data_IF_037214640392
#
_entry.id   IF_037214640392
#
_cell.length_a   1.000
_cell.length_b   1.000
_cell.length_c   1.000
_cell.angle_alpha   90.00
_cell.angle_beta   90.00
_cell.angle_gamma   90.00
#
_symmetry.space_group_name_H-M   'P 1'
#
loop_
_entity.id
_entity.type
_entity.pdbx_description
1 polymer ?
#
# COMPACT_ATOMS: atom_id res chain seq x y z
N UNK A 1 -50.97 3.46 -54.80
CA UNK A 1 -50.21 2.22 -53.96
C UNK A 1 -49.12 3.05 -53.38
N UNK A 2 -48.92 3.86 -52.12
CA UNK A 2 -47.81 3.72 -51.54
C UNK A 2 -47.96 3.11 -50.21
N UNK A 3 -46.84 2.28 -50.00
CA UNK A 3 -46.50 1.25 -48.53
C UNK A 3 -45.89 2.37 -47.93
N UNK A 4 -46.41 1.98 -46.87
CA UNK A 4 -45.80 2.25 -45.04
C UNK A 4 -45.12 1.74 -44.78
N UNK A 5 -43.80 2.34 -44.24
CA UNK A 5 -42.66 1.39 -43.69
C UNK A 5 -42.99 1.06 -42.51
N UNK A 6 -43.62 0.48 -41.45
CA UNK A 6 -43.35 0.53 -40.09
C UNK A 6 -42.24 -0.01 -39.13
N UNK A 7 -41.08 0.72 -38.62
CA UNK A 7 -40.37 0.59 -38.21
C UNK A 7 -40.69 0.27 -36.52
N UNK A 8 -40.16 -0.88 -36.09
CA UNK A 8 -40.62 -1.36 -34.88
C UNK A 8 -39.34 -0.89 -34.18
N UNK A 9 -39.05 -0.24 -32.85
CA UNK A 9 -37.81 0.21 -32.54
C UNK A 9 -38.12 -0.84 -31.11
N UNK A 10 -37.17 -1.85 -31.43
CA UNK A 10 -37.13 -2.81 -30.00
C UNK A 10 -35.80 -1.76 -29.15
N UNK A 11 -37.16 -1.83 -28.08
CA UNK A 11 -36.24 -1.20 -26.59
C UNK A 11 -35.24 -2.30 -26.08
N UNK A 12 -34.14 -3.01 -26.01
CA UNK A 12 -33.56 -3.72 -25.34
C UNK A 12 -33.09 -3.08 -23.75
N UNK A 13 -33.84 -3.19 -22.87
CA UNK A 13 -33.51 -2.81 -21.57
C UNK A 13 -32.19 -3.24 -21.07
N UNK A 14 -31.19 -2.60 -21.30
CA UNK A 14 -30.20 -3.41 -20.49
C UNK A 14 -30.09 -2.99 -18.91
N UNK A 15 -30.67 -4.64 -18.46
CA UNK A 15 -30.45 -4.25 -16.75
C UNK A 15 -28.94 -4.84 -16.40
N UNK A 16 -28.56 -3.32 -16.35
CA UNK A 16 -27.23 -3.02 -15.78
C UNK A 16 -26.97 -3.57 -14.18
N UNK A 17 -26.08 -4.51 -13.83
CA UNK A 17 -26.14 -5.33 -13.14
C UNK A 17 -25.71 -4.41 -11.84
N UNK A 18 -26.49 -4.92 -10.67
CA UNK A 18 -26.22 -4.08 -9.37
C UNK A 18 -25.38 -4.67 -8.22
N UNK A 19 -25.12 -6.14 -9.07
CA UNK A 19 -24.67 -7.22 -7.92
C UNK A 19 -23.47 -7.00 -6.94
N UNK A 20 -22.18 -6.62 -8.05
CA UNK A 20 -20.88 -6.10 -7.32
C UNK A 20 -21.43 -5.13 -6.13
N UNK A 21 -22.33 -4.57 -5.96
CA UNK A 21 -21.98 -3.37 -4.79
C UNK A 21 -23.02 -4.35 -3.57
N UNK A 22 -24.07 -5.29 -3.93
CA UNK A 22 -24.36 -5.69 -2.70
C UNK A 22 -24.01 -6.69 -2.01
N UNK A 23 -22.76 -7.56 -2.61
CA UNK A 23 -22.14 -8.24 -2.28
C UNK A 23 -21.09 -7.62 -1.24
N UNK A 24 -20.40 -6.67 -1.57
CA UNK A 24 -19.30 -6.02 -1.15
C UNK A 24 -19.79 -5.20 0.49
N UNK A 25 -21.13 -4.94 0.22
CA UNK A 25 -22.08 -4.78 1.30
C UNK A 25 -22.35 -5.46 2.58
N UNK A 26 -22.58 -6.87 1.93
CA UNK A 26 -22.83 -7.46 3.17
C UNK A 26 -21.34 -8.52 3.73
N UNK A 27 -20.36 -8.10 2.75
CA UNK A 27 -19.01 -8.16 3.19
C UNK A 27 -18.67 -7.81 4.28
N UNK A 28 -18.88 -6.42 4.03
CA UNK A 28 -18.66 -5.09 5.14
C UNK A 28 -19.71 -5.19 6.65
N UNK A 29 -20.40 -6.07 6.18
CA UNK A 29 -21.17 -6.09 7.33
C UNK A 29 -20.53 -7.33 7.96
N UNK A 30 -20.45 -8.26 7.39
CA UNK A 30 -19.74 -9.81 8.26
C UNK A 30 -18.61 -9.22 8.58
N UNK A 31 -17.51 -8.28 7.98
CA UNK A 31 -16.22 -8.22 8.78
C UNK A 31 -16.66 -6.89 10.00
N UNK A 32 -17.49 -6.91 10.14
CA UNK A 32 -17.83 -5.74 11.12
C UNK A 32 -18.19 -6.14 12.48
N UNK A 33 -18.82 -7.61 12.26
CA UNK A 33 -19.41 -8.41 13.15
C UNK A 33 -18.24 -8.72 14.33
N UNK A 34 -16.77 -8.80 12.80
CA UNK A 34 -15.20 -9.62 13.18
C UNK A 34 -14.52 -8.59 14.39
N UNK A 35 -14.79 -7.28 14.18
CA UNK A 35 -14.09 -5.91 14.53
C UNK A 35 -14.54 -6.06 16.19
N UNK A 36 -13.36 -5.78 17.21
CA UNK A 36 -13.38 -5.08 18.41
C UNK A 36 -13.57 -4.25 18.26
N UNK A 37 -14.84 -3.37 19.27
CA UNK A 37 -14.19 -1.61 19.80
C UNK A 37 -13.74 -1.71 21.23
N UNK A 38 -13.45 -0.92 20.86
CA UNK A 38 -12.66 -0.05 22.97
C UNK A 38 -14.52 0.29 22.89
N UNK A 39 -14.12 0.90 23.93
CA UNK A 39 -15.18 1.51 24.87
C UNK A 39 -15.50 3.19 24.50
N UNK A 40 -14.24 3.64 24.05
CA UNK A 40 -14.30 5.02 23.59
C UNK A 40 -15.24 4.83 22.21
N UNK A 41 -14.51 4.39 21.11
CA UNK A 41 -15.32 4.15 20.46
C UNK A 41 -16.49 4.00 20.24
N UNK A 42 -17.27 2.96 20.91
CA UNK A 42 -18.69 2.24 21.16
C UNK A 42 -19.59 3.85 21.51
N UNK A 43 -18.95 4.27 22.06
CA UNK A 43 -19.41 6.20 22.51
C UNK A 43 -19.63 7.30 21.35
N UNK A 44 -18.82 6.70 20.49
CA UNK A 44 -19.18 7.70 19.14
C UNK A 44 -19.36 7.30 18.40
N UNK A 45 -20.93 6.15 18.57
CA UNK A 45 -21.35 5.68 16.78
C UNK A 45 -20.96 5.32 16.15
N UNK A 46 -19.54 4.98 15.87
CA UNK A 46 -18.86 4.71 14.84
C UNK A 46 -19.65 3.94 13.77
N UNK A 47 -20.05 4.18 12.57
CA UNK A 47 -20.50 3.23 11.68
C UNK A 47 -19.33 2.27 11.27
N UNK A 48 -19.36 0.82 11.43
CA UNK A 48 -18.34 -0.02 11.61
C UNK A 48 -18.17 -0.39 10.27
N UNK A 49 -19.35 -0.63 9.29
CA UNK A 49 -18.95 -1.60 8.45
C UNK A 49 -18.89 -0.26 7.25
N UNK A 50 -19.38 1.12 6.91
CA UNK A 50 -18.72 2.23 6.38
C UNK A 50 -17.65 2.52 6.85
N UNK A 51 -16.77 2.54 7.76
CA UNK A 51 -15.70 2.29 8.31
C UNK A 51 -14.78 1.22 7.74
N UNK A 52 -14.94 0.40 7.62
CA UNK A 52 -14.72 -0.72 6.58
C UNK A 52 -14.61 -0.66 5.29
N UNK A 53 -15.23 -0.81 4.91
CA UNK A 53 -15.63 -0.18 3.32
C UNK A 53 -14.34 1.09 3.04
N UNK A 54 -14.42 2.62 4.34
CA UNK A 54 -13.30 3.78 3.74
C UNK A 54 -11.79 2.79 3.77
N UNK A 55 -11.50 1.86 4.58
CA UNK A 55 -10.48 1.50 4.72
C UNK A 55 -9.42 0.72 3.77
N UNK A 56 -10.59 -0.31 3.25
CA UNK A 56 -10.76 -1.12 1.70
C UNK A 56 -10.60 -0.28 0.73
N UNK A 57 -10.70 0.80 0.41
CA UNK A 57 -11.14 1.81 -0.57
C UNK A 57 -10.22 2.86 -0.39
N UNK A 58 -9.75 3.06 0.70
CA UNK A 58 -8.49 4.46 0.95
C UNK A 58 -7.46 4.35 -0.12
N UNK A 59 -7.02 5.72 -0.29
CA UNK A 59 -5.99 5.84 -1.69
C UNK A 59 -5.00 7.29 -0.88
N UNK A 60 -5.34 7.63 0.27
CA UNK A 60 -4.50 8.73 0.93
C UNK A 60 -3.64 8.62 1.17
N UNK A 61 -2.95 7.14 1.64
CA UNK A 61 -1.76 6.25 1.67
C UNK A 61 -0.84 6.80 0.96
N UNK A 62 -1.55 5.94 -0.06
CA UNK A 62 -0.77 5.80 -1.83
C UNK A 62 -0.51 7.61 -2.46
N UNK A 63 -1.24 8.24 -2.21
CA UNK A 63 -1.37 9.54 -2.20
C UNK A 63 -0.30 10.23 -2.01
N UNK A 64 0.04 10.00 -0.11
CA UNK A 64 1.07 10.74 0.07
C UNK A 64 2.22 10.23 -0.81
N UNK A 65 2.63 8.93 -0.49
CA UNK A 65 3.77 8.37 -1.32
C UNK A 65 3.81 8.78 -2.99
N UNK A 66 3.42 9.50 -3.71
CA UNK A 66 3.01 9.94 -4.69
C UNK A 66 3.00 11.72 -4.67
N UNK A 67 3.16 11.88 -3.61
CA UNK A 67 3.30 13.54 -3.51
C UNK A 67 4.98 13.38 -3.20
N UNK A 68 5.45 12.10 -3.28
CA UNK A 68 7.09 12.34 -3.02
C UNK A 68 7.23 12.55 -4.44
N UNK A 69 6.81 12.31 -5.46
CA UNK A 69 7.20 12.61 -7.24
C UNK A 69 6.91 13.60 -7.56
N UNK A 70 6.29 15.26 -6.46
CA UNK A 70 5.95 16.27 -7.17
C UNK A 70 6.23 17.59 -5.90
N UNK A 71 6.37 17.35 -5.21
CA UNK A 71 7.10 18.17 -3.45
C UNK A 71 8.57 18.06 -3.82
N UNK A 72 9.00 19.19 -3.52
CA UNK A 72 10.45 19.27 -3.10
C UNK A 72 10.79 19.24 -1.66
N UNK A 73 11.56 18.62 -1.37
CA UNK A 73 11.92 17.98 0.50
C UNK A 73 13.38 17.41 0.20
N UNK A 74 13.78 17.80 1.62
CA UNK A 74 15.25 17.26 1.66
C UNK A 74 14.98 15.70 2.78
N UNK A 75 15.85 14.49 2.69
CA UNK A 75 15.47 13.01 3.06
C UNK A 75 16.83 13.06 3.90
N UNK A 76 16.99 12.31 5.47
CA UNK A 76 17.93 11.41 5.31
C UNK A 76 17.77 10.48 5.88
N UNK A 77 18.72 9.15 4.87
CA UNK A 77 18.24 8.15 4.62
C UNK A 77 19.66 7.85 5.49
N UNK A 78 19.21 5.99 5.89
CA UNK A 78 19.88 5.70 6.94
C UNK A 78 19.80 3.57 6.05
N UNK A 79 20.45 3.28 5.82
CA UNK A 79 20.09 1.68 5.46
C UNK A 79 21.32 1.03 5.76
N UNK A 80 21.23 -0.08 6.29
CA UNK A 80 21.89 -1.13 6.65
C UNK A 80 21.59 -2.56 5.91
N UNK A 81 22.83 -3.45 5.60
CA UNK A 81 22.77 -4.68 5.48
C UNK A 81 23.19 -5.41 6.48
N UNK A 82 22.13 -6.59 6.81
CA UNK A 82 22.69 -7.22 8.11
C UNK A 82 22.70 -8.62 7.69
N UNK A 83 24.23 -8.91 8.57
CA UNK A 83 24.54 -10.61 8.31
C UNK A 83 23.39 -11.29 8.97
N UNK A 84 23.24 -12.57 9.11
CA UNK A 84 22.66 -13.92 9.54
C UNK A 84 22.20 -13.60 11.07
N UNK A 85 23.36 -13.00 11.54
CA UNK A 85 23.84 -12.98 12.88
C UNK A 85 23.21 -11.33 13.55
N UNK A 86 23.16 -10.56 12.80
CA UNK A 86 22.43 -8.82 13.06
C UNK A 86 23.67 -8.15 12.59
N UNK A 87 24.69 -8.37 12.65
CA UNK A 87 25.98 -7.30 12.46
C UNK A 87 25.55 -6.42 10.64
N UNK A 88 25.93 -5.30 11.22
CA UNK A 88 26.22 -4.64 9.94
C UNK A 88 27.16 -5.13 8.75
N UNK A 89 27.47 -5.92 7.78
CA UNK A 89 27.81 -5.83 6.75
C UNK A 89 28.40 -4.59 5.54
N UNK A 90 27.14 -3.91 5.38
CA UNK A 90 27.64 -2.65 4.43
C UNK A 90 26.57 -1.92 4.61
N UNK A 91 26.77 -0.23 4.77
CA UNK A 91 25.22 0.73 4.65
C UNK A 91 25.75 1.84 3.47
N UNK A 92 24.81 2.31 3.87
CA UNK A 92 24.41 3.91 3.44
C UNK A 92 23.68 5.12 4.03
N UNK A 93 24.71 5.97 4.66
CA UNK A 93 24.04 7.26 5.42
C UNK A 93 24.10 8.21 4.52
N UNK A 94 22.87 8.90 3.55
CA UNK A 94 23.18 9.96 3.22
C UNK A 94 21.65 11.24 3.30
N UNK A 95 22.17 12.17 2.68
CA UNK A 95 20.85 13.31 3.01
C UNK A 95 20.99 13.93 1.73
N UNK A 96 20.18 13.87 1.05
CA UNK A 96 19.65 14.07 -0.56
C UNK A 96 18.63 15.00 -0.44
N UNK A 97 18.28 16.02 -1.39
CA UNK A 97 17.36 17.49 -1.44
C UNK A 97 16.95 16.87 -3.10
N UNK A 98 15.47 16.90 -3.09
CA UNK A 98 14.78 16.82 -4.35
C UNK A 98 14.07 17.84 -4.85
N UNK A 99 14.52 18.60 -6.08
CA UNK A 99 14.18 19.87 -6.28
C UNK A 99 12.73 19.55 -7.15
N UNK A 100 12.39 20.57 -6.91
CA UNK A 100 10.82 20.99 -8.42
C UNK A 100 10.63 21.98 -8.99
N UNK A 101 10.78 21.87 -9.93
CA UNK A 101 10.62 23.20 -11.23
C UNK A 101 9.91 22.43 -12.89
N UNK A 102 8.84 23.37 -12.80
CA UNK A 102 8.49 22.99 -14.13
C UNK A 102 7.51 22.14 -14.27
N UNK A 103 6.85 21.47 -13.50
CA UNK A 103 6.43 19.97 -13.30
C UNK A 103 7.79 18.58 -13.24
N UNK A 104 8.81 19.03 -13.56
CA UNK A 104 9.94 18.01 -13.51
C UNK A 104 10.66 18.25 -11.53
N UNK A 105 11.04 16.92 -11.85
CA UNK A 105 11.94 16.49 -10.34
C UNK A 105 13.45 16.56 -10.34
N UNK A 106 14.27 16.75 -10.04
CA UNK A 106 15.76 16.07 -9.61
C UNK A 106 15.93 15.94 -8.10
N UNK A 107 17.18 15.15 -8.20
CA UNK A 107 17.82 15.04 -6.76
C UNK A 107 19.39 15.23 -5.99
N UNK A 108 19.41 16.11 -5.74
CA UNK A 108 21.10 16.46 -5.28
C UNK A 108 21.52 15.25 -3.88
N UNK A 109 22.77 14.41 -3.70
CA UNK A 109 23.25 13.93 -3.31
C UNK A 109 24.00 15.10 -2.00
N UNK A 110 23.22 15.71 -1.34
CA UNK A 110 24.43 16.71 -0.33
C UNK A 110 25.41 15.89 0.64
N UNK A 111 25.30 14.73 1.19
CA UNK A 111 25.66 13.79 1.69
C UNK A 111 26.00 12.89 1.99
N UNK A 112 26.70 12.21 1.66
CA UNK A 112 26.74 10.29 1.43
C UNK A 112 28.07 9.42 2.18
N UNK A 113 27.82 8.68 2.93
CA UNK A 113 28.81 7.67 3.32
C UNK A 113 28.36 6.48 3.06
N UNK A 114 29.67 5.42 2.87
CA UNK A 114 29.10 4.03 2.67
C UNK A 114 30.47 3.33 3.35
N UNK A 115 29.46 2.21 3.94
CA UNK A 115 30.75 1.15 4.60
C UNK A 115 30.54 -0.42 3.62
N UNK A 116 31.62 -1.07 3.41
CA UNK A 116 31.30 -2.09 3.43
C UNK A 116 31.42 -2.35 1.50
N UNK A 117 30.66 -3.36 0.75
CA UNK A 117 30.41 -3.29 -0.40
C UNK A 117 28.93 -3.31 -0.97
N UNK A 118 28.27 -1.44 -0.19
CA UNK A 118 27.30 -1.44 -0.36
C UNK A 118 27.02 -1.25 -2.08
N UNK A 119 27.95 -0.67 -2.91
CA UNK A 119 28.09 -0.30 -4.36
C UNK A 119 29.06 -1.60 -4.77
N UNK A 120 28.83 -2.26 -6.13
CA UNK A 120 29.74 -2.55 -6.45
C UNK A 120 30.88 -1.64 -7.09
N UNK A 121 31.83 -2.60 -7.94
CA UNK A 121 33.01 -1.76 -8.76
C UNK A 121 32.12 -0.73 -10.26
N UNK A 122 31.47 -1.15 -9.93
CA UNK A 122 30.88 -0.31 -11.77
C UNK A 122 30.07 0.95 -10.79
N UNK A 123 29.63 0.65 -9.68
CA UNK A 123 28.32 2.30 -8.95
C UNK A 123 27.35 1.93 -8.44
N UNK A 124 26.87 0.32 -9.07
CA UNK A 124 25.26 -0.08 -9.44
C UNK A 124 25.50 -0.22 -7.53
N UNK A 125 24.24 -0.56 -7.14
CA UNK A 125 23.85 -1.18 -5.95
C UNK A 125 24.31 -2.53 -5.51
N UNK A 126 24.97 -3.25 -4.85
CA UNK A 126 25.43 -4.48 -4.45
C UNK A 126 23.93 -5.18 -4.28
N UNK A 127 23.36 -4.44 -3.29
CA UNK A 127 22.12 -5.49 -2.69
C UNK A 127 20.81 -4.79 -3.41
N UNK A 128 20.12 -6.28 -3.65
CA UNK A 128 18.67 -5.75 -4.57
C UNK A 128 17.50 -5.01 -3.70
N UNK A 129 18.02 -4.95 -1.93
CA UNK A 129 17.28 -4.20 -0.95
C UNK A 129 17.13 -2.93 -1.24
N UNK A 130 18.78 -2.47 -1.62
CA UNK A 130 19.07 -0.72 -1.57
C UNK A 130 19.01 -0.83 -2.82
N UNK A 131 19.15 -1.34 -4.07
CA UNK A 131 17.83 -0.93 -5.52
C UNK A 131 16.91 -0.73 -5.38
N UNK A 132 16.41 -1.60 -4.59
CA UNK A 132 14.34 -1.65 -4.40
C UNK A 132 14.58 -0.30 -3.71
N UNK A 133 14.62 0.34 -2.47
CA UNK A 133 14.96 1.70 -1.94
C UNK A 133 15.14 2.29 -2.40
N UNK A 134 16.19 2.56 -3.59
CA UNK A 134 16.87 4.06 -4.04
C UNK A 134 15.69 3.57 -5.36
N UNK A 135 15.54 3.02 -5.80
CA UNK A 135 14.35 2.86 -7.06
C UNK A 135 13.06 3.50 -6.67
N UNK A 136 12.75 3.70 -5.08
CA UNK A 136 11.68 3.89 -4.83
C UNK A 136 11.74 5.73 -4.35
N UNK A 137 12.53 5.52 -3.51
CA UNK A 137 12.50 6.92 -2.86
C UNK A 137 13.57 7.73 -3.63
N UNK A 138 14.83 7.42 -3.89
CA UNK A 138 15.49 8.28 -5.17
C UNK A 138 15.20 8.90 -6.68
N UNK A 139 15.99 9.92 -6.84
CA UNK A 139 15.71 10.07 -8.38
C UNK A 139 17.23 10.21 -9.14
N UNK A 140 16.93 9.40 -10.33
CA UNK A 140 18.06 9.37 -10.91
C UNK A 140 18.00 10.62 -12.30
N UNK A 141 18.81 11.73 -12.20
CA UNK A 141 18.47 12.35 -13.24
C UNK A 141 17.61 13.35 -13.33
N UNK A 142 16.62 13.52 -14.28
CA UNK A 142 15.50 14.71 -14.48
C UNK A 142 14.32 13.56 -15.04
N UNK A 143 13.31 13.75 -13.49
CA UNK A 143 12.14 13.11 -14.23
C UNK A 143 10.85 14.15 -14.41
N UNK A 144 9.76 14.01 -15.53
CA UNK A 144 8.94 15.03 -15.38
C UNK A 144 7.58 14.61 -16.10
N UNK A 145 6.56 15.08 -15.73
CA UNK A 145 5.42 14.70 -16.05
C UNK A 145 4.08 13.71 -15.05
N UNK A 146 5.25 13.55 -14.04
CA UNK A 146 4.90 12.63 -12.62
C UNK A 146 3.34 13.71 -11.98
N UNK A 147 2.64 12.57 -11.67
CA UNK A 147 1.70 13.55 -11.02
C UNK A 147 1.13 12.82 -9.71
N UNK A 148 0.25 13.21 -8.58
CA UNK A 148 -0.47 12.45 -7.77
C UNK A 148 -2.03 12.44 -7.60
N UNK A 149 -1.93 12.20 -8.94
CA UNK A 149 -3.43 12.12 -8.93
C UNK A 149 -3.48 10.23 -8.97
N UNK A 150 -3.95 9.43 -7.98
CA UNK A 150 -4.55 7.68 -8.03
C UNK A 150 -5.73 7.72 -8.92
N UNK A 151 -6.68 8.53 -8.38
CA UNK A 151 -7.88 7.99 -8.98
C UNK A 151 -7.70 7.03 -11.12
N UNK A 152 -8.21 6.34 -10.89
CA UNK A 152 -7.69 5.68 -12.24
C UNK A 152 -6.64 5.21 -12.68
N UNK A 153 -5.59 4.69 -11.87
CA UNK A 153 -4.11 4.35 -12.26
C UNK A 153 -4.92 3.08 -12.05
N UNK A 154 -4.41 2.04 -12.85
CA UNK A 154 -4.51 0.57 -12.58
C UNK A 154 -2.42 0.45 -12.31
N UNK A 155 -2.83 -0.30 -11.83
CA UNK A 155 -1.71 -0.99 -11.42
C UNK A 155 -0.71 -1.90 -12.10
N UNK A 156 -0.31 -1.84 -13.20
CA UNK A 156 -0.37 -3.47 -13.98
C UNK A 156 1.09 -3.64 -13.71
N UNK A 157 0.94 -5.05 -13.12
CA UNK A 157 2.29 -5.74 -12.92
C UNK A 157 2.36 -6.56 -14.05
N UNK A 158 1.42 -7.17 -14.68
CA UNK A 158 1.92 -8.53 -15.75
C UNK A 158 2.78 -7.75 -17.26
N UNK A 159 2.80 -6.45 -17.46
CA UNK A 159 3.76 -6.13 -18.55
C UNK A 159 4.95 -5.83 -18.10
N UNK A 160 5.27 -5.71 -16.59
CA UNK A 160 6.88 -5.37 -16.11
C UNK A 160 7.38 -6.24 -15.54
N UNK A 161 8.70 -6.64 -15.98
CA UNK A 161 10.23 -7.74 -15.58
C UNK A 161 10.50 -6.93 -14.55
N UNK A 162 11.90 -7.50 -13.85
CA UNK A 162 13.27 -7.76 -13.27
C UNK A 162 12.20 -6.88 -11.91
N UNK A 163 13.13 -5.70 -11.63
CA UNK A 163 13.26 -4.87 -10.06
C UNK A 163 11.82 -3.81 -10.74
N UNK A 164 11.64 -3.68 -11.81
CA UNK A 164 10.20 -2.92 -12.11
C UNK A 164 8.85 -3.39 -11.56
N UNK A 165 9.01 -5.08 -12.05
CA UNK A 165 7.64 -5.84 -11.36
C UNK A 165 7.44 -5.44 -9.87
N UNK A 166 9.42 -5.38 -9.64
CA UNK A 166 8.93 -5.67 -7.86
C UNK A 166 8.86 -4.58 -6.50
N UNK A 167 8.99 -3.21 -7.69
CA UNK A 167 8.47 -2.35 -7.20
C UNK A 167 7.36 -1.81 -7.42
N UNK A 168 6.67 -2.35 -8.49
CA UNK A 168 5.19 -2.29 -8.29
C UNK A 168 4.42 -3.34 -7.47
N UNK A 169 4.95 -4.58 -7.12
CA UNK A 169 4.36 -5.45 -6.37
C UNK A 169 4.51 -5.10 -4.88
N UNK A 170 6.11 -4.60 -4.30
CA UNK A 170 5.97 -3.83 -2.92
C UNK A 170 5.33 -2.37 -2.92
N UNK A 171 4.81 -1.26 -3.62
CA UNK A 171 3.91 -0.68 -3.89
C UNK A 171 2.33 -1.37 -3.50
N UNK A 172 2.07 -2.03 -4.13
CA UNK A 172 0.82 -2.99 -3.78
C UNK A 172 0.40 -3.79 -2.48
N UNK A 173 2.07 -4.02 -2.13
CA UNK A 173 1.53 -4.64 -0.67
C UNK A 173 1.13 -3.67 0.34
N UNK A 174 2.27 -2.18 0.12
CA UNK A 174 1.94 -1.34 0.91
C UNK A 174 0.67 -0.23 1.08
N UNK A 175 0.50 -0.51 0.09
CA UNK A 175 -0.36 0.72 0.07
C UNK A 175 -2.05 0.19 -0.42
N UNK A 176 -1.97 -1.02 -1.12
CA UNK A 176 -4.00 -1.54 -1.02
C UNK A 176 -3.39 -2.47 -0.40
N UNK A 177 -4.22 -2.49 1.43
CA UNK A 177 -4.16 -3.68 1.99
C UNK A 177 -5.29 -4.25 1.44
N UNK A 178 -5.43 -5.67 1.49
CA UNK A 178 -6.64 -6.09 1.07
C UNK A 178 -6.65 -6.89 -0.62
N UNK A 179 -5.61 -6.11 -1.58
CA UNK A 179 -5.88 -6.74 -2.57
C UNK A 179 -4.67 -7.83 -3.27
N UNK A 180 -5.12 -8.41 -4.10
CA UNK A 180 -4.25 -9.58 -4.68
C UNK A 180 -2.89 -8.63 -5.04
N UNK A 181 -1.93 -9.28 -4.64
CA UNK A 181 -0.46 -8.92 -5.25
C UNK A 181 0.56 -9.97 -6.12
N UNK A 182 -0.01 -9.74 -7.36
CA UNK A 182 -0.09 -10.96 -8.77
C UNK A 182 1.76 -11.07 -8.84
N UNK A 183 1.72 -12.22 -9.08
CA UNK A 183 3.48 -12.89 -9.53
C UNK A 183 4.13 -12.54 -8.03
N UNK A 184 3.89 -13.11 -7.11
CA UNK A 184 4.62 -13.53 -5.87
C UNK A 184 3.99 -15.05 -5.85
N UNK A 185 4.98 -16.18 -5.70
CA UNK A 185 4.49 -17.49 -5.70
C UNK A 185 3.94 -17.25 -4.32
N UNK A 186 3.17 -17.84 -4.18
CA UNK A 186 1.95 -18.33 -2.60
C UNK A 186 1.85 -17.37 -2.14
N UNK A 187 1.77 -15.99 -2.37
CA UNK A 187 1.41 -15.23 -1.66
C UNK A 187 -0.12 -14.47 -2.20
N UNK A 188 -0.14 -14.62 -3.59
CA UNK A 188 -0.86 -14.04 -3.71
C UNK A 188 -2.34 -14.15 -3.49
N UNK A 189 -2.88 -15.18 -2.92
CA UNK A 189 -4.43 -14.95 -2.33
C UNK A 189 -4.26 -14.12 -1.12
N UNK A 190 -3.38 -14.25 -0.39
CA UNK A 190 -2.47 -14.37 1.17
C UNK A 190 -2.82 -13.02 1.85
N UNK A 191 -2.38 -11.94 0.43
CA UNK A 191 -2.94 -10.26 1.14
C UNK A 191 -4.29 -9.82 0.58
N UNK A 192 -5.01 -10.43 0.36
CA UNK A 192 -6.26 -10.24 0.35
C UNK A 192 -7.05 -10.37 1.74
N UNK A 193 -6.65 -9.69 2.74
CA UNK A 193 -7.04 -9.60 4.21
C UNK A 193 -7.95 -9.18 4.12
N UNK A 194 -9.49 -8.89 3.54
CA UNK A 194 -10.57 -8.70 4.03
C UNK A 194 -11.56 -9.44 3.75
N UNK A 195 -10.70 -10.53 2.33
CA UNK A 195 -12.11 -11.67 1.75
C UNK A 195 -11.86 -12.59 2.78
N UNK A 196 -13.55 -13.29 2.75
CA UNK A 196 -14.12 -14.29 3.93
C UNK A 196 -13.03 -14.68 4.74
N UNK A 197 -12.94 -15.65 3.35
CA UNK A 197 -11.56 -16.95 3.62
C UNK A 197 -10.32 -15.97 4.48
N UNK A 198 -10.05 -15.42 4.10
CA UNK A 198 -8.22 -15.07 4.77
C UNK A 198 -8.91 -14.32 6.00
N UNK A 199 -10.11 -13.15 6.62
CA UNK A 199 -10.43 -12.19 7.13
C UNK A 199 -10.24 -13.37 8.79
N UNK A 200 -10.52 -14.39 8.62
CA UNK A 200 -10.70 -15.57 9.94
C UNK A 200 -9.67 -15.57 10.50
N UNK A 201 -8.10 -15.21 9.70
CA UNK A 201 -7.08 -15.64 10.44
C UNK A 201 -6.61 -13.95 10.99
N UNK A 202 -7.43 -13.28 11.37
CA UNK A 202 -7.39 -12.25 11.90
C UNK A 202 -7.94 -11.67 13.02
N UNK A 203 -7.81 -10.90 14.20
CA UNK A 203 -8.00 -10.08 14.73
C UNK A 203 -8.17 -8.98 14.61
N UNK A 204 -9.23 -7.93 14.55
CA UNK A 204 -9.51 -6.88 14.15
C UNK A 204 -10.03 -6.29 15.35
N UNK A 205 -9.74 -4.46 15.25
CA UNK A 205 -9.77 -3.58 16.55
C UNK A 205 -10.06 -2.44 16.11
N UNK A 206 -10.78 -1.48 16.42
CA UNK A 206 -11.05 -0.12 16.48
C UNK A 206 -10.72 0.40 17.83
N UNK A 207 -10.48 1.40 17.68
CA UNK A 207 -10.12 2.27 18.55
C UNK A 207 -10.05 3.84 18.47
N UNK A 208 -9.94 4.49 19.41
CA UNK A 208 -9.13 5.85 19.33
C UNK A 208 -8.17 6.51 19.86
N UNK A 209 -7.04 7.13 19.43
CA UNK A 209 -6.17 7.65 19.71
C UNK A 209 -5.71 8.87 19.24
N UNK A 210 -4.59 9.50 20.10
CA UNK A 210 -4.02 10.73 19.38
C UNK A 210 -2.76 9.96 18.85
N UNK A 211 -2.49 10.59 17.51
CA UNK A 211 -0.79 10.50 16.84
C UNK A 211 -0.61 11.82 16.53
N UNK A 212 0.53 12.41 17.05
CA UNK A 212 1.15 13.81 16.12
C UNK A 212 0.20 15.01 17.16
N UNK A 213 -0.49 14.64 17.82
CA UNK A 213 -1.27 15.38 18.59
C UNK A 213 -2.85 15.82 17.72
N UNK A 214 -2.81 15.16 16.93
CA UNK A 214 -4.53 14.31 16.31
C UNK A 214 -4.66 13.39 16.89
N UNK A 215 -6.71 13.42 17.45
CA UNK A 215 -7.00 12.75 17.60
C UNK A 215 -7.58 11.84 16.31
N UNK A 216 -7.21 10.70 16.15
CA UNK A 216 -7.53 9.40 15.54
C UNK A 216 -8.31 8.26 15.70
N UNK A 217 -8.92 7.74 14.32
CA UNK A 217 -9.36 6.22 14.67
C UNK A 217 -8.40 5.23 14.65
N UNK A 218 -8.02 4.57 15.37
CA UNK A 218 -7.15 3.30 15.45
C UNK A 218 -7.70 2.00 14.88
N UNK A 219 -7.34 1.66 13.76
CA UNK A 219 -7.77 0.31 13.18
C UNK A 219 -6.56 -0.32 13.22
N UNK A 220 -6.68 -1.46 14.30
CA UNK A 220 -5.74 -2.50 14.11
C UNK A 220 -5.99 -3.44 13.76
N UNK A 221 -5.41 -4.77 12.71
CA UNK A 221 -5.18 -6.23 12.60
C UNK A 221 -3.78 -6.90 12.92
N UNK A 222 -4.71 -7.59 13.75
CA UNK A 222 -3.15 -8.82 14.04
C UNK A 222 -3.41 -10.22 13.23
N UNK A 223 -2.67 -10.92 12.95
CA UNK A 223 -2.94 -12.35 12.44
C UNK A 223 -2.91 -13.17 13.75
N UNK A 224 -3.40 -14.15 13.67
CA UNK A 224 -3.57 -14.90 15.10
C UNK A 224 -2.92 -16.15 14.84
N UNK A 225 -2.61 -16.51 16.04
CA UNK A 225 -1.16 -17.62 16.31
C UNK A 225 -1.55 -18.78 15.41
N UNK A 226 -0.13 -19.37 14.61
CA UNK A 226 -0.59 -20.70 14.01
C UNK A 226 -1.25 -20.32 12.38
N UNK A 227 -1.34 -19.24 11.64
CA UNK A 227 -1.48 -18.75 10.97
C UNK A 227 -0.56 -18.65 9.56
N UNK A 228 -0.87 -18.76 8.59
CA UNK A 228 0.17 -19.05 7.54
C UNK A 228 -0.70 -17.78 6.36
N UNK A 229 0.06 -16.51 7.34
CA UNK A 229 -0.28 -14.97 6.51
C UNK A 229 0.80 -14.20 6.02
N UNK A 230 0.66 -13.48 4.95
CA UNK A 230 1.43 -12.64 5.10
C UNK A 230 2.00 -10.88 5.58
N UNK A 231 0.94 -10.54 6.27
CA UNK A 231 0.68 -9.50 7.51
C UNK A 231 0.82 -9.96 9.13
N UNK A 232 1.47 -9.64 9.21
CA UNK A 232 1.48 -9.97 10.80
C UNK A 232 0.68 -9.04 11.55
N UNK A 233 1.10 -7.79 11.73
CA UNK A 233 0.12 -6.31 12.40
C UNK A 233 0.31 -5.66 10.91
N UNK A 234 -1.07 -4.58 11.01
CA UNK A 234 -1.33 -3.69 10.52
C UNK A 234 -1.69 -2.62 11.45
N UNK A 235 -1.59 -1.49 11.87
CA UNK A 235 -1.86 -0.32 12.25
C UNK A 235 -2.09 0.67 11.74
N UNK A 236 -3.03 1.47 11.06
CA UNK A 236 -3.49 2.15 10.72
C UNK A 236 -4.28 3.35 11.45
N UNK A 237 -3.67 4.62 11.69
CA UNK A 237 -4.20 5.83 12.17
C UNK A 237 -4.79 6.96 11.59
N UNK A 238 -6.25 7.14 11.33
CA UNK A 238 -7.17 7.81 10.43
C UNK A 238 -7.40 8.94 11.14
N UNK A 239 -7.00 10.31 11.10
CA UNK A 239 -7.64 11.22 11.27
C UNK A 239 -8.82 11.91 11.37
N UNK A 240 -9.56 12.04 12.78
CA UNK A 240 -11.06 11.38 12.90
C UNK A 240 -11.83 12.53 12.08
N UNK A 241 -11.35 14.02 11.57
CA UNK A 241 -12.02 14.19 10.94
C UNK A 241 -11.81 14.65 9.42
N UNK A 242 -10.60 14.52 9.08
CA UNK A 242 -10.31 13.69 7.63
C UNK A 242 -10.69 12.70 6.76
N UNK A 243 -10.68 11.71 7.95
CA UNK A 243 -10.75 10.00 7.61
C UNK A 243 -9.19 9.69 6.54
N UNK A 244 -8.48 10.75 6.77
CA UNK A 244 -7.23 10.68 6.11
C UNK A 244 -6.29 9.47 7.14
N UNK A 245 -5.58 9.01 6.22
CA UNK A 245 -4.51 8.31 6.95
C UNK A 245 -3.13 9.27 6.96
N UNK A 246 -2.99 9.56 8.37
CA UNK A 246 -2.06 10.14 8.91
C UNK A 246 -0.27 9.06 9.54
N UNK A 247 -0.50 8.24 9.68
CA UNK A 247 0.30 7.20 9.83
C UNK A 247 -0.47 5.44 9.70
N UNK A 248 0.95 4.68 9.33
CA UNK A 248 0.76 3.28 9.05
C UNK A 248 1.88 2.75 9.42
N UNK A 249 1.57 1.57 10.23
CA UNK A 249 3.14 0.61 10.35
C UNK A 249 2.24 -0.72 10.44
N UNK A 250 3.04 -1.54 9.59
CA UNK A 250 3.45 -3.02 9.32
C UNK A 250 4.43 -3.89 9.96
N UNK A 251 4.02 -5.22 10.06
CA UNK A 251 5.06 -5.86 10.42
C UNK A 251 4.37 -6.71 9.77
N UNK A 252 5.47 -7.39 8.52
CA UNK A 252 5.04 -8.68 7.71
C UNK A 252 6.30 -9.81 7.60
N UNK A 253 5.70 -11.03 7.60
CA UNK A 253 6.61 -11.78 7.47
C UNK A 253 5.88 -12.75 6.70
N UNK A 254 6.82 -13.60 5.80
CA UNK A 254 6.15 -14.86 5.02
C UNK A 254 7.65 -15.50 5.02
N UNK A 255 7.60 -16.89 4.92
CA UNK A 255 8.17 -17.96 4.37
C UNK A 255 7.51 -19.50 3.39
N UNK A 256 8.30 -18.97 1.92
CA UNK A 256 7.48 -20.26 1.37
C UNK A 256 9.04 -21.15 1.29
N UNK A 257 9.98 -21.86 1.98
CA UNK A 257 11.25 -22.29 1.74
C UNK A 257 11.71 -21.36 0.90
N UNK A 258 11.65 -20.83 -0.49
CA UNK A 258 12.59 -20.49 -1.11
C UNK A 258 12.72 -19.28 -1.26
N UNK A 259 11.54 -18.34 -0.72
CA UNK A 259 11.53 -16.76 -0.49
C UNK A 259 10.85 -16.88 0.96
N UNK A 260 11.99 -16.70 1.73
CA UNK A 260 11.24 -15.57 2.96
C UNK A 260 11.42 -14.40 3.14
N UNK A 261 11.05 -13.67 4.03
CA UNK A 261 10.95 -12.07 4.82
C UNK A 261 10.44 -11.92 5.82
N UNK A 262 11.09 -10.82 6.62
CA UNK A 262 10.47 -10.63 8.01
C UNK A 262 10.60 -8.96 8.20
N UNK A 263 10.01 -8.06 8.42
CA UNK A 263 9.90 -6.94 7.75
C UNK A 263 8.93 -5.98 8.47
#
# INVERSE_FOLDING_TARGET
MSKGIVIFFFIINAVISSHGQHEDSLDNARLAQMVTLSEAVVRNDLNVPKFINRIKNDTSFYKAFRNLRVLGFTSLNDIRMLDKKGNIKASLYSKTRQNVSAGCRTMDIVEEKTTGNFYEDNGDYNYYTAELYAGLFFTKGKICGETNIVKGMQRNVKSKKGIEKHKEQLKMLFFDPGKKVPGIPFMGDKTEIFDPGNAEHYDFSIDISDYEGQTCYLFILKAKEGTNVVIDNMTTWFNSKTMEIVARNYDLSYNAGVYDFDV
#
